data_IF_507548484634
#
_entry.id   IF_507548484634
#
_cell.length_a   1.000
_cell.length_b   1.000
_cell.length_c   1.000
_cell.angle_alpha   90.00
_cell.angle_beta   90.00
_cell.angle_gamma   90.00
#
_symmetry.space_group_name_H-M   'P 1'
#
loop_
_entity.id
_entity.type
_entity.pdbx_description
1 polymer ?
#
# COMPACT_ATOMS: atom_id res chain seq x y z
N UNK A 1 -18.71 12.62 -22.25
CA UNK A 1 -17.78 11.55 -22.12
C UNK A 1 -18.01 10.67 -20.92
N UNK A 2 -18.22 9.33 -21.46
CA UNK A 2 -18.47 8.23 -20.80
C UNK A 2 -17.19 8.58 -19.58
N UNK A 3 -17.02 8.62 -18.36
CA UNK A 3 -16.30 8.39 -16.99
C UNK A 3 -15.60 6.97 -17.13
N UNK A 4 -14.23 6.84 -17.28
CA UNK A 4 -13.90 5.76 -17.56
C UNK A 4 -13.82 4.99 -16.09
N UNK A 5 -14.14 5.50 -14.50
CA UNK A 5 -14.09 5.17 -13.54
C UNK A 5 -12.84 5.04 -12.99
N UNK A 6 -11.69 5.46 -13.80
CA UNK A 6 -10.04 5.57 -13.52
C UNK A 6 -9.74 6.93 -13.24
N UNK A 7 -9.39 7.34 -12.30
CA UNK A 7 -8.77 8.96 -12.20
C UNK A 7 -7.69 9.48 -11.46
N UNK A 8 -7.16 10.30 -11.98
CA UNK A 8 -6.17 10.61 -10.98
C UNK A 8 -6.22 10.74 -9.67
N UNK A 9 -5.59 10.66 -8.48
CA UNK A 9 -5.42 10.93 -7.05
C UNK A 9 -4.74 11.94 -6.61
N UNK A 10 -4.86 12.10 -5.09
CA UNK A 10 -4.17 13.05 -4.51
C UNK A 10 -2.99 11.82 -4.07
N UNK A 11 -1.54 11.72 -4.32
CA UNK A 11 -0.62 11.37 -3.77
C UNK A 11 0.08 12.16 -3.02
N UNK A 12 0.09 11.08 -1.44
CA UNK A 12 1.26 11.62 -0.39
C UNK A 12 2.59 11.09 -0.97
N UNK A 13 3.45 11.42 -0.91
CA UNK A 13 5.25 11.60 -1.00
C UNK A 13 5.99 11.94 0.26
N UNK A 14 6.90 10.68 0.57
CA UNK A 14 7.41 11.29 2.43
C UNK A 14 8.51 12.30 1.69
N UNK A 15 8.87 13.03 2.72
CA UNK A 15 10.27 14.44 2.74
C UNK A 15 11.43 13.74 3.43
N UNK A 16 12.42 14.28 2.29
CA UNK A 16 13.54 14.05 3.94
C UNK A 16 13.64 12.77 4.43
N UNK A 17 13.03 11.32 4.04
CA UNK A 17 12.98 9.72 4.69
C UNK A 17 14.53 9.44 4.13
N UNK A 18 14.87 8.19 4.73
CA UNK A 18 16.01 7.62 4.39
C UNK A 18 15.05 6.21 3.85
N UNK A 19 14.85 6.03 2.82
CA UNK A 19 14.33 4.90 1.85
C UNK A 19 14.90 3.77 1.77
N UNK A 20 15.64 3.50 2.69
CA UNK A 20 16.22 2.26 3.19
C UNK A 20 15.67 1.60 4.19
N UNK A 21 14.75 2.44 4.84
CA UNK A 21 14.28 2.36 6.34
C UNK A 21 12.66 2.79 5.80
N UNK A 22 12.29 3.45 5.25
CA UNK A 22 10.89 3.97 4.79
C UNK A 22 10.11 2.65 3.90
N UNK A 23 11.01 2.08 2.97
CA UNK A 23 10.67 1.05 1.94
C UNK A 23 10.42 -0.26 2.69
N UNK A 24 9.71 -0.83 2.98
CA UNK A 24 9.54 -2.62 3.46
C UNK A 24 8.97 -3.32 2.73
N UNK A 25 8.94 -4.49 2.53
CA UNK A 25 8.01 -5.25 1.63
C UNK A 25 6.94 -5.65 1.99
N UNK A 26 5.69 -6.17 0.87
CA UNK A 26 4.31 -6.16 1.07
C UNK A 26 4.01 -6.73 2.39
N UNK A 27 3.21 -6.39 3.16
CA UNK A 27 2.91 -7.04 4.03
C UNK A 27 2.07 -8.75 4.33
N UNK A 28 1.88 -8.75 3.14
CA UNK A 28 1.42 -10.33 2.98
C UNK A 28 2.58 -11.22 2.56
N UNK A 29 3.62 -11.10 2.71
CA UNK A 29 4.85 -11.98 2.33
C UNK A 29 5.69 -12.13 4.06
N UNK A 30 6.54 -13.00 3.82
CA UNK A 30 6.71 -14.02 4.90
C UNK A 30 5.77 -14.17 6.00
N UNK A 31 4.62 -14.26 5.87
CA UNK A 31 3.46 -14.15 6.64
C UNK A 31 4.27 -15.51 7.97
N UNK A 32 4.87 -17.16 7.52
CA UNK A 32 5.33 -17.86 8.45
C UNK A 32 6.20 -17.47 8.90
N UNK A 33 6.92 -16.33 8.78
CA UNK A 33 8.33 -16.11 9.48
C UNK A 33 8.70 -14.65 10.40
N UNK A 34 7.80 -14.54 11.95
CA UNK A 34 8.04 -13.53 12.61
C UNK A 34 9.25 -13.18 12.77
N UNK A 35 10.40 -13.74 12.89
CA UNK A 35 11.94 -13.42 12.40
C UNK A 35 11.72 -12.48 12.05
N UNK A 36 11.75 -13.00 10.48
CA UNK A 36 12.03 -11.38 9.75
C UNK A 36 10.99 -10.37 9.68
N UNK A 37 10.16 -10.18 10.46
CA UNK A 37 9.33 -8.56 10.93
C UNK A 37 10.09 -8.34 12.08
N UNK A 38 10.53 -8.98 12.89
CA UNK A 38 10.73 -8.16 14.16
C UNK A 38 12.84 -7.60 13.58
N UNK A 39 13.39 -8.35 12.51
CA UNK A 39 14.48 -7.89 12.22
C UNK A 39 14.42 -6.60 11.56
N UNK A 40 13.24 -6.72 10.59
CA UNK A 40 12.69 -5.40 9.92
C UNK A 40 12.47 -4.26 10.86
N UNK A 41 11.94 -4.67 12.65
CA UNK A 41 11.46 -3.62 12.99
C UNK A 41 12.66 -3.07 13.97
N UNK A 42 13.46 -3.88 13.95
CA UNK A 42 14.82 -3.64 14.72
C UNK A 42 15.77 -2.52 13.97
N UNK A 43 15.17 -3.13 12.33
CA UNK A 43 16.44 -2.09 11.29
C UNK A 43 15.97 -0.79 11.27
N UNK A 44 14.34 -0.62 11.31
CA UNK A 44 13.70 0.92 11.07
C UNK A 44 13.79 1.06 12.67
N UNK A 45 13.89 1.41 13.85
CA UNK A 45 13.92 1.74 14.71
C UNK A 45 12.75 2.59 15.08
N UNK A 46 12.92 3.74 15.24
CA UNK A 46 11.83 5.08 15.21
C UNK A 46 12.28 6.03 14.07
N UNK A 47 12.86 5.73 13.28
CA UNK A 47 12.62 6.17 11.47
C UNK A 47 11.40 6.14 10.98
N UNK A 48 11.05 6.86 10.25
CA UNK A 48 9.81 7.23 9.54
C UNK A 48 9.93 6.03 8.79
N UNK A 49 8.75 5.41 8.72
CA UNK A 49 9.19 3.97 7.65
C UNK A 49 7.13 3.56 7.77
N UNK A 50 6.99 2.93 6.36
CA UNK A 50 5.90 2.53 5.37
C UNK A 50 5.47 0.67 7.15
N UNK A 51 6.51 0.60 7.67
CA UNK A 51 6.67 -0.30 8.63
C UNK A 51 5.28 -0.21 9.72
N UNK A 52 5.30 1.07 10.19
CA UNK A 52 4.91 1.59 11.41
C UNK A 52 3.20 1.76 10.96
N UNK A 53 2.80 1.78 9.11
CA UNK A 53 1.56 1.72 8.77
C UNK A 53 0.47 0.51 8.30
N UNK A 54 1.53 -0.31 8.04
CA UNK A 54 1.03 -1.96 7.57
C UNK A 54 0.74 -3.05 9.03
N UNK A 55 -0.42 -3.81 9.14
CA UNK A 55 -0.07 -5.15 9.63
C UNK A 55 0.77 -6.19 9.04
N UNK A 56 1.68 -6.43 8.95
CA UNK A 56 2.10 -7.86 8.51
C UNK A 56 1.37 -8.65 8.97
N UNK A 57 0.81 -10.01 7.45
CA UNK A 57 -0.01 -11.27 8.48
C UNK A 57 0.29 -12.10 8.84
N UNK A 58 1.83 -11.89 9.08
CA UNK A 58 1.90 -12.78 10.37
C UNK A 58 1.51 -12.56 12.10
N UNK A 59 0.74 -11.61 12.51
CA UNK A 59 0.57 -10.61 13.10
C UNK A 59 -1.03 -11.21 13.71
N UNK A 60 -1.71 -11.25 12.01
CA UNK A 60 -3.15 -11.27 11.94
C UNK A 60 -4.05 -11.96 13.40
N UNK A 61 -3.50 -13.35 13.39
CA UNK A 61 -3.81 -14.43 14.47
C UNK A 61 -4.05 -14.01 15.80
N UNK A 62 -3.25 -13.39 16.47
CA UNK A 62 -2.45 -12.84 17.54
C UNK A 62 -3.29 -11.77 18.44
N UNK A 63 -3.91 -12.03 19.70
CA UNK A 63 -3.98 -11.51 20.62
C UNK A 63 -3.93 -9.77 20.88
N UNK A 64 -2.68 -9.59 20.28
CA UNK A 64 -2.69 -8.00 20.23
C UNK A 64 -2.63 -7.45 18.96
N UNK A 65 -4.10 -8.16 17.89
CA UNK A 65 -3.97 -7.55 16.63
C UNK A 65 -4.15 -5.87 16.75
N UNK A 66 -5.57 -6.13 17.80
CA UNK A 66 -6.23 -4.71 17.89
C UNK A 66 -5.11 -3.48 18.43
N UNK A 67 -4.35 -3.74 19.52
CA UNK A 67 -3.27 -2.85 19.48
C UNK A 67 -2.44 -2.44 18.65
N UNK A 68 -1.78 -2.90 17.33
CA UNK A 68 -1.44 -2.77 16.99
C UNK A 68 -2.35 -2.06 15.37
N UNK A 69 -3.19 -2.66 15.61
CA UNK A 69 -4.17 -1.30 14.67
C UNK A 69 -4.06 0.01 15.18
N UNK A 70 -4.50 0.09 16.41
CA UNK A 70 -4.67 1.28 16.92
C UNK A 70 -3.61 1.87 17.00
N UNK A 71 -2.16 1.52 17.06
CA UNK A 71 -0.52 2.01 16.90
C UNK A 71 -0.47 2.51 15.63
N UNK A 72 -0.83 1.79 14.79
CA UNK A 72 -0.83 2.02 13.24
C UNK A 72 -1.68 3.38 12.85
N UNK A 73 -3.00 3.13 13.42
CA UNK A 73 -3.23 4.76 13.01
C UNK A 73 -3.00 5.45 13.62
N UNK A 74 -2.40 5.68 14.94
CA UNK A 74 -1.83 6.67 15.42
C UNK A 74 -0.57 7.21 15.03
N UNK A 75 0.31 5.93 14.37
CA UNK A 75 1.25 6.20 13.30
C UNK A 75 1.17 7.47 12.06
N UNK A 76 0.02 7.12 11.66
CA UNK A 76 -0.30 7.14 9.94
C UNK A 76 -0.71 9.13 10.40
N UNK A 77 -1.58 9.13 11.32
CA UNK A 77 -2.00 10.98 12.27
C UNK A 77 -0.75 11.34 13.05
N UNK A 78 0.57 10.74 13.04
CA UNK A 78 1.44 11.18 13.69
C UNK A 78 2.46 11.81 12.46
N UNK A 79 2.40 10.73 10.77
CA UNK A 79 3.14 11.27 10.12
C UNK A 79 2.37 12.18 9.17
N UNK A 80 0.99 12.75 9.16
CA UNK A 80 0.66 13.48 8.62
C UNK A 80 0.06 14.84 9.51
N UNK A 81 0.51 15.11 10.78
CA UNK A 81 0.20 16.04 11.10
C UNK A 81 2.26 16.53 11.45
N UNK A 82 3.11 16.00 11.44
CA UNK A 82 4.43 16.11 11.47
C UNK A 82 4.92 17.10 9.99
N UNK A 83 3.88 16.87 9.14
CA UNK A 83 4.57 17.81 7.73
C UNK A 83 5.61 16.75 7.22
N UNK A 84 5.58 14.98 7.04
CA UNK A 84 6.16 13.98 6.68
C UNK A 84 6.12 14.17 5.49
N UNK A 85 4.80 14.36 4.93
CA UNK A 85 4.40 14.29 3.61
C UNK A 85 4.20 15.58 2.46
N UNK A 86 4.43 15.42 1.38
CA UNK A 86 3.90 16.33 0.24
C UNK A 86 3.14 15.75 -0.75
N UNK A 87 1.85 16.45 -1.18
CA UNK A 87 0.83 16.52 -1.96
C UNK A 87 1.31 16.51 -3.05
N UNK A 88 1.13 15.56 -4.41
CA UNK A 88 0.94 15.85 -5.68
C UNK A 88 -0.94 15.63 -5.87
N UNK A 89 -1.23 16.78 -6.08
CA UNK A 89 -3.00 16.44 -6.44
C UNK A 89 -2.85 16.40 -7.85
N UNK A 90 -3.99 15.52 -8.04
CA UNK A 90 -4.73 15.05 -9.37
C UNK A 90 -3.68 14.31 -10.32
N UNK A 91 -3.34 13.55 -9.68
CA UNK A 91 -1.85 13.29 -10.07
C UNK A 91 -1.80 11.28 -10.84
N UNK A 92 -1.36 10.98 -11.15
CA UNK A 92 -1.07 9.66 -11.49
C UNK A 92 0.17 9.26 -11.43
N UNK A 93 0.84 7.80 -10.54
CA UNK A 93 2.07 7.62 -10.15
C UNK A 93 2.74 5.93 -11.78
N UNK A 94 3.65 6.84 -12.14
CA UNK A 94 3.67 5.36 -13.08
C UNK A 94 4.73 4.38 -12.58
N UNK A 95 4.91 3.43 -13.11
CA UNK A 95 5.13 2.33 -12.00
C UNK A 95 6.37 1.42 -13.01
N UNK A 96 7.35 1.10 -13.54
CA UNK A 96 8.51 0.59 -14.41
C UNK A 96 9.12 -0.26 -13.17
N UNK A 97 8.89 -1.77 -13.52
CA UNK A 97 9.80 -2.70 -12.57
C UNK A 97 10.87 -3.33 -13.75
N UNK A 98 11.84 -3.88 -13.94
CA UNK A 98 12.46 -4.85 -14.26
C UNK A 98 12.36 -5.90 -13.73
N UNK A 99 11.45 -7.16 -14.12
CA UNK A 99 10.71 -8.60 -13.36
C UNK A 99 11.68 -9.35 -14.18
N UNK A 100 12.55 -9.21 -15.18
CA UNK A 100 13.90 -10.25 -15.74
C UNK A 100 14.49 -9.61 -16.31
N UNK A 101 15.59 -10.67 -16.85
CA UNK A 101 16.39 -9.35 -17.90
C UNK A 101 15.16 -9.25 -19.52
N UNK A 102 15.67 -7.90 -20.00
CA UNK A 102 14.84 -7.48 -21.10
C UNK A 102 12.99 -7.75 -21.33
N UNK A 103 12.79 -8.03 -19.42
CA UNK A 103 10.98 -8.13 -19.23
C UNK A 103 10.78 -6.66 -18.38
N UNK A 104 10.03 -6.39 -19.06
CA UNK A 104 9.45 -4.66 -17.90
C UNK A 104 7.97 -5.08 -17.89
N UNK A 105 7.55 -5.05 -16.52
CA UNK A 105 6.54 -4.40 -16.34
C UNK A 105 5.94 -3.05 -16.07
N UNK A 106 4.80 -2.13 -16.88
CA UNK A 106 4.66 -1.08 -16.31
C UNK A 106 3.15 -1.02 -15.54
N UNK A 107 2.69 0.26 -14.97
CA UNK A 107 1.52 0.16 -14.99
C UNK A 107 1.19 1.70 -14.00
N UNK A 108 0.42 1.71 -14.12
CA UNK A 108 -0.23 3.06 -13.63
C UNK A 108 -1.20 3.22 -12.30
N UNK A 109 -1.05 3.88 -11.10
CA UNK A 109 -1.44 3.80 -10.19
C UNK A 109 -2.28 5.27 -9.69
N UNK A 110 -3.66 4.64 -9.82
CA UNK A 110 -4.74 5.97 -9.71
C UNK A 110 -5.86 6.21 -9.21
N UNK A 111 -6.84 6.19 -8.64
CA UNK A 111 -8.07 6.45 -7.65
C UNK A 111 -9.20 5.32 -9.13
N UNK A 112 -10.05 4.30 -8.09
CA UNK A 112 -10.91 4.08 -8.69
C UNK A 112 -12.28 4.46 -8.17
N UNK A 113 -13.31 5.05 -8.91
CA UNK A 113 -15.18 5.07 -9.02
C UNK A 113 -15.59 3.36 -8.76
N UNK A 114 -15.50 3.33 -6.99
CA UNK A 114 -16.05 1.97 -6.76
C UNK A 114 -17.69 1.67 -6.75
N UNK A 115 -17.87 3.08 -7.03
CA UNK A 115 -20.04 2.83 -7.81
C UNK A 115 -19.96 2.50 -9.16
N UNK A 116 -18.92 2.30 -9.89
CA UNK A 116 -19.37 1.77 -10.83
C UNK A 116 -18.70 -0.23 -11.26
N UNK A 117 -19.02 -0.27 -10.05
CA UNK A 117 -18.62 -1.87 -9.87
C UNK A 117 -19.76 -2.50 -9.96
N UNK A 118 -19.74 -3.80 -10.92
CA UNK A 118 -20.58 -4.43 -11.60
C UNK A 118 -20.14 -6.19 -11.09
N UNK A 119 -21.44 -6.85 -9.92
CA UNK A 119 -21.02 -8.26 -10.01
C UNK A 119 -21.37 -9.60 -10.75
N UNK A 120 -21.80 -8.62 -11.84
CA UNK A 120 -22.44 -9.84 -12.75
C UNK A 120 -21.33 -10.38 -13.52
N UNK A 121 -21.11 -11.92 -14.15
CA UNK A 121 -20.51 -12.81 -14.80
C UNK A 121 -20.01 -12.13 -15.72
N UNK A 122 -20.67 -11.55 -16.33
CA UNK A 122 -20.77 -10.72 -17.65
C UNK A 122 -20.51 -9.32 -17.88
N UNK A 123 -19.67 -9.01 -16.71
CA UNK A 123 -19.86 -7.43 -16.60
C UNK A 123 -18.87 -6.85 -17.34
N UNK A 124 -19.05 -5.73 -18.03
CA UNK A 124 -17.51 -5.04 -18.74
C UNK A 124 -17.39 -4.09 -17.84
N UNK A 125 -17.98 -3.77 -16.80
CA UNK A 125 -17.01 -2.85 -15.79
C UNK A 125 -16.19 -2.74 -15.58
N UNK A 126 -15.50 -1.72 -15.15
CA UNK A 126 -13.49 -1.63 -15.13
C UNK A 126 -13.59 -2.05 -13.42
N UNK A 127 -14.19 -2.08 -12.85
CA UNK A 127 -14.14 -2.63 -11.29
C UNK A 127 -15.20 -3.66 -10.92
N UNK A 128 -14.76 -5.03 -11.52
CA UNK A 128 -16.10 -6.46 -11.54
C UNK A 128 -14.73 -7.67 -11.08
N UNK A 129 -15.43 -8.72 -9.98
CA UNK A 129 -15.34 -9.77 -10.02
C UNK A 129 -13.84 -10.42 -10.83
N UNK A 130 -13.17 -10.90 -10.34
CA UNK A 130 -11.88 -11.72 -10.92
C UNK A 130 -12.12 -12.94 -11.06
N UNK A 131 -11.87 -14.18 -12.02
CA UNK A 131 -12.14 -15.52 -11.92
C UNK A 131 -10.87 -15.73 -10.68
N UNK A 132 -11.39 -16.35 -9.70
CA UNK A 132 -10.24 -17.21 -8.52
C UNK A 132 -10.49 -16.22 -7.24
N UNK A 133 -11.14 -15.22 -7.17
CA UNK A 133 -11.45 -14.81 -6.01
C UNK A 133 -12.54 -14.73 -5.30
N UNK A 134 -12.73 -16.46 -5.29
CA UNK A 134 -14.55 -17.03 -4.55
C UNK A 134 -13.45 -17.54 -3.03
#
# INVERSE_FOLDING_TARGET
>A
MDKVGFSAADILLPKHVDMTRWSVIACDQYTSQPDFWERAAQMVGSSPSTLHLVLPEVYLEQDDVGRRIAQINASMRAYLDSGLFYVLNDSYVYVERTVAPGRVRRGLVGKIDLEQYDYSADSRSLVRPTEGTV
#
